data_IF_097326331048
#
_entry.id   IF_097326331048
#
_cell.length_a   1.000
_cell.length_b   1.000
_cell.length_c   1.000
_cell.angle_alpha   90.00
_cell.angle_beta   90.00
_cell.angle_gamma   90.00
#
_symmetry.space_group_name_H-M   'P 1'
#
loop_
_entity.id
_entity.type
_entity.pdbx_description
1 polymer ?
#
# COMPACT_ATOMS: atom_id res chain seq x y z
N UNK A 1 -4.10 5.08 26.25
CA UNK A 1 -3.49 5.47 25.14
C UNK A 1 -3.85 6.30 24.34
N UNK A 2 -3.24 7.22 24.31
CA UNK A 2 -3.13 8.64 23.49
C UNK A 2 -2.15 8.76 22.19
N UNK A 3 -2.94 9.49 21.07
CA UNK A 3 -1.67 9.71 19.90
C UNK A 3 -2.25 11.04 19.87
N UNK A 4 -0.85 12.05 19.68
CA UNK A 4 -0.97 13.17 19.35
C UNK A 4 -1.60 13.81 17.81
N UNK A 5 -1.18 14.81 17.56
CA UNK A 5 -1.05 15.34 16.41
C UNK A 5 -0.58 14.78 15.51
N UNK A 6 0.43 14.75 15.55
CA UNK A 6 1.69 14.28 14.67
C UNK A 6 1.75 12.73 14.00
N UNK A 7 1.12 12.00 15.19
CA UNK A 7 0.74 10.72 15.15
C UNK A 7 -0.57 10.28 14.55
N UNK A 8 -1.39 11.24 14.80
CA UNK A 8 -2.98 11.08 13.78
C UNK A 8 -2.67 11.21 12.27
N UNK A 9 -2.20 12.28 11.84
CA UNK A 9 -1.34 12.73 11.00
C UNK A 9 -0.62 11.56 10.26
N UNK A 10 -0.04 11.07 10.32
CA UNK A 10 0.96 9.77 9.91
C UNK A 10 -0.18 8.60 9.78
N UNK A 11 -0.61 8.19 10.74
CA UNK A 11 -1.67 7.40 10.30
C UNK A 11 -2.74 7.76 8.98
N UNK A 12 -3.15 8.81 9.22
CA UNK A 12 -4.54 8.99 7.94
C UNK A 12 -3.44 9.29 6.91
N UNK A 13 -2.20 9.71 6.47
CA UNK A 13 -1.32 9.61 5.40
C UNK A 13 -1.11 8.13 5.37
N UNK A 14 -0.89 7.35 5.80
CA UNK A 14 -0.17 6.05 5.89
C UNK A 14 -1.03 5.06 5.38
N UNK A 15 -2.76 5.66 6.06
CA UNK A 15 -3.78 4.99 5.44
C UNK A 15 -4.44 5.23 3.79
N UNK A 16 -4.06 6.46 3.73
CA UNK A 16 -4.34 7.18 2.34
C UNK A 16 -3.36 6.70 1.20
N UNK A 17 -2.14 6.35 1.74
CA UNK A 17 -1.12 6.13 0.76
C UNK A 17 -1.21 4.44 0.28
N UNK A 18 -1.84 3.59 1.20
CA UNK A 18 -2.23 2.25 1.24
C UNK A 18 -3.52 1.76 0.42
N UNK A 19 -4.58 2.64 0.24
CA UNK A 19 -5.89 3.07 -0.29
C UNK A 19 -5.42 3.30 -1.93
N UNK A 20 -4.68 4.32 -1.74
CA UNK A 20 -4.03 5.11 -3.56
C UNK A 20 -3.50 3.53 -3.77
N UNK A 21 -2.68 3.38 -3.57
CA UNK A 21 -1.72 2.27 -4.07
C UNK A 21 -2.62 1.06 -4.63
N UNK A 22 -3.33 0.70 -3.77
CA UNK A 22 -4.81 -0.17 -4.37
C UNK A 22 -5.27 0.10 -5.46
N UNK A 23 -5.72 1.36 -5.59
CA UNK A 23 -6.61 2.07 -6.42
C UNK A 23 -5.88 1.59 -7.69
N UNK A 24 -4.46 2.29 -7.73
CA UNK A 24 -3.53 2.42 -8.66
C UNK A 24 -3.05 1.15 -9.23
N UNK A 25 -3.02 -0.18 -8.44
CA UNK A 25 -2.70 -1.38 -8.60
C UNK A 25 -4.15 -2.13 -9.48
N UNK A 26 -5.32 -1.78 -9.09
CA UNK A 26 -6.38 -2.08 -9.64
C UNK A 26 -6.68 -1.29 -11.34
N UNK A 27 -6.32 -0.34 -11.15
CA UNK A 27 -6.33 0.52 -12.22
C UNK A 27 -5.46 0.10 -13.57
N UNK A 28 -3.79 -0.08 -13.10
CA UNK A 28 -3.33 -0.71 -14.25
C UNK A 28 -3.32 -2.41 -14.60
N UNK A 29 -3.89 -3.35 -13.34
CA UNK A 29 -4.36 -4.78 -13.96
C UNK A 29 -5.44 -4.90 -14.68
N UNK A 30 -6.78 -3.46 -14.41
CA UNK A 30 -7.39 -3.37 -15.58
C UNK A 30 -6.86 -3.04 -17.10
N UNK A 31 -6.06 -1.94 -16.94
CA UNK A 31 -5.63 -1.20 -18.50
C UNK A 31 -4.71 -2.41 -19.14
N UNK A 32 -3.73 -2.96 -18.44
CA UNK A 32 -3.01 -4.42 -19.15
C UNK A 32 -4.06 -5.50 -19.23
N UNK A 33 -5.14 -5.55 -18.82
CA UNK A 33 -6.01 -6.71 -19.14
C UNK A 33 -7.15 -6.15 -20.93
N UNK A 34 -7.05 -4.66 -20.93
CA UNK A 34 -7.62 -4.12 -21.55
C UNK A 34 -7.11 -4.37 -23.12
N UNK A 35 -6.01 -3.48 -23.00
CA UNK A 35 -4.28 -4.02 -23.35
C UNK A 35 -3.61 -5.36 -24.38
N UNK A 36 -3.53 -6.19 -23.30
CA UNK A 36 -3.41 -7.71 -23.43
C UNK A 36 -4.18 -8.54 -22.78
N UNK A 37 -5.39 -8.75 -23.48
CA UNK A 37 -6.14 -9.83 -23.12
C UNK A 37 -5.50 -11.31 -23.02
N UNK A 38 -4.56 -11.31 -23.65
CA UNK A 38 -3.98 -12.80 -23.27
C UNK A 38 -2.90 -12.86 -23.13
N UNK A 39 -2.41 -13.99 -22.35
CA UNK A 39 -1.30 -14.35 -21.38
C UNK A 39 0.20 -13.97 -22.08
N UNK A 40 0.40 -12.58 -21.41
CA UNK A 40 1.92 -12.31 -22.52
C UNK A 40 2.48 -12.04 -21.18
N UNK A 41 4.09 -12.65 -20.77
CA UNK A 41 5.08 -12.55 -19.94
C UNK A 41 5.45 -10.81 -19.54
N UNK A 42 5.40 -10.01 -20.25
CA UNK A 42 5.42 -8.41 -20.21
C UNK A 42 4.42 -7.85 -19.39
N UNK A 43 2.79 -8.44 -20.00
CA UNK A 43 1.86 -7.66 -19.42
C UNK A 43 1.36 -8.55 -17.84
N UNK A 44 2.25 -9.97 -17.37
CA UNK A 44 2.70 -10.24 -15.77
C UNK A 44 3.61 -9.59 -15.36
N UNK A 45 4.62 -9.03 -15.92
CA UNK A 45 5.56 -8.30 -15.00
C UNK A 45 5.24 -7.31 -14.68
N UNK A 46 4.34 -6.62 -16.01
CA UNK A 46 3.97 -5.11 -15.17
C UNK A 46 2.85 -5.45 -14.15
N UNK A 47 1.61 -6.38 -14.16
CA UNK A 47 0.97 -6.37 -12.52
C UNK A 47 1.76 -6.79 -11.25
N UNK A 48 2.66 -7.40 -11.99
CA UNK A 48 3.14 -8.06 -10.01
C UNK A 48 4.35 -6.97 -9.77
N UNK A 49 4.95 -6.33 -10.52
CA UNK A 49 5.49 -5.05 -10.24
C UNK A 49 4.35 -3.85 -9.48
N UNK A 50 3.29 -4.09 -10.28
CA UNK A 50 2.38 -3.02 -9.46
C UNK A 50 2.18 -3.73 -7.97
N UNK A 51 1.96 -4.41 -8.32
CA UNK A 51 1.43 -5.71 -7.20
C UNK A 51 2.43 -5.33 -5.54
N UNK A 52 3.35 -5.41 -6.01
CA UNK A 52 4.58 -5.17 -5.38
C UNK A 52 4.64 -3.54 -4.67
N UNK A 53 4.51 -2.91 -5.72
CA UNK A 53 4.43 -1.68 -5.06
C UNK A 53 3.11 -1.44 -3.69
N UNK A 54 1.89 -2.00 -3.53
CA UNK A 54 1.13 -1.83 -3.11
C UNK A 54 1.94 -2.67 -1.65
N UNK A 55 2.41 -3.85 -1.77
CA UNK A 55 2.93 -4.53 -0.73
C UNK A 55 4.30 -3.91 0.00
N UNK A 56 5.00 -2.99 -0.87
CA UNK A 56 6.10 -2.49 -0.55
C UNK A 56 4.95 -1.15 0.82
N UNK A 57 3.98 -0.32 0.04
CA UNK A 57 3.72 0.63 0.72
C UNK A 57 2.67 -0.08 2.10
N UNK A 58 2.31 -1.39 2.09
CA UNK A 58 1.84 -1.95 3.42
C UNK A 58 2.52 -2.54 4.61
N UNK A 59 3.88 -2.64 3.96
CA UNK A 59 4.97 -3.30 4.93
C UNK A 59 5.09 -1.61 5.59
N UNK A 60 5.32 -0.56 4.52
CA UNK A 60 5.47 0.30 5.32
C UNK A 60 4.85 1.12 6.54
N UNK A 61 3.62 0.98 5.96
CA UNK A 61 2.23 1.27 6.94
C UNK A 61 2.64 0.47 8.43
N UNK A 62 2.65 -0.97 7.93
CA UNK A 62 2.47 -2.05 9.13
C UNK A 62 4.13 -1.31 10.04
N UNK A 63 4.88 -0.91 9.70
CA UNK A 63 5.80 -0.68 10.22
C UNK A 63 5.95 0.31 11.04
N UNK A 64 5.18 0.98 10.72
CA UNK A 64 4.96 2.73 11.31
C UNK A 64 3.48 2.62 11.91
N UNK A 65 2.79 1.52 12.18
CA UNK A 65 2.11 1.19 13.00
C UNK A 65 2.91 0.69 14.17
N UNK A 66 3.43 -0.31 14.06
CA UNK A 66 4.21 -0.75 14.96
C UNK A 66 5.06 0.37 16.24
N UNK A 67 5.90 1.20 15.30
CA UNK A 67 6.65 1.99 16.00
C UNK A 67 5.65 3.04 16.83
N UNK A 68 4.49 3.34 16.25
CA UNK A 68 3.68 4.05 17.15
C UNK A 68 2.77 3.47 18.31
N UNK A 69 2.12 2.15 18.49
CA UNK A 69 1.40 1.41 19.07
C UNK A 69 2.21 0.82 19.78
N UNK A 70 3.25 0.19 19.40
CA UNK A 70 3.58 -0.63 20.74
C UNK A 70 4.97 -0.18 21.44
N UNK A 71 5.10 1.37 22.00
CA UNK A 71 5.74 1.72 23.10
C UNK A 71 4.19 2.24 23.77
N UNK A 72 2.92 2.06 23.00
CA UNK A 72 1.90 3.18 23.76
C UNK A 72 1.42 1.37 24.55
N UNK A 73 1.19 0.51 24.13
CA UNK A 73 1.03 -0.64 24.79
C UNK A 73 1.61 -1.23 25.64
N UNK A 74 2.91 -0.66 25.81
CA UNK A 74 4.22 -1.00 26.62
C UNK A 74 4.04 -0.21 27.72
N UNK A 75 3.88 1.09 27.84
CA UNK A 75 3.89 1.78 29.25
C UNK A 75 2.68 1.89 29.16
#
# INVERSE_FOLDING_TARGET
>A
MELNLIEWCIIAVSIALVISAELFNTAIETLVDMVSPEKNPKAKLVKDISAAAVLALAIGAAVVGVIIFIPKLII
#
